data_IF_258858572011
#
_entry.id   IF_258858572011
#
_cell.length_a   1.000
_cell.length_b   1.000
_cell.length_c   1.000
_cell.angle_alpha   90.00
_cell.angle_beta   90.00
_cell.angle_gamma   90.00
#
_symmetry.space_group_name_H-M   'P 1'
#
loop_
_entity.id
_entity.type
_entity.pdbx_description
1 polymer ?
#
# COMPACT_ATOMS: atom_id res chain seq x y z
N UNK A 1 -9.19 10.89 36.99
CA UNK A 1 -10.80 11.18 36.11
C UNK A 1 -10.61 10.30 34.80
N UNK A 2 -11.49 9.69 34.88
CA UNK A 2 -12.03 8.77 33.23
C UNK A 2 -12.78 9.39 32.05
N UNK A 3 -12.55 10.09 31.27
CA UNK A 3 -12.66 10.94 30.51
C UNK A 3 -13.61 9.75 29.81
N UNK A 4 -15.02 10.02 29.82
CA UNK A 4 -16.03 9.24 29.09
C UNK A 4 -15.88 9.11 27.76
N UNK A 5 -15.03 8.44 27.34
CA UNK A 5 -14.94 8.16 26.02
C UNK A 5 -16.35 7.94 25.56
N UNK A 6 -16.96 8.31 24.23
CA UNK A 6 -18.48 7.69 23.56
C UNK A 6 -18.16 6.33 23.73
N UNK A 7 -19.00 5.89 22.78
CA UNK A 7 -19.00 4.18 22.22
C UNK A 7 -18.03 4.23 21.56
N UNK A 8 -17.07 2.93 21.68
CA UNK A 8 -16.21 2.60 21.08
C UNK A 8 -16.38 2.19 19.61
N UNK A 9 -16.19 3.73 18.69
CA UNK A 9 -17.54 3.46 17.25
C UNK A 9 -16.03 4.50 16.50
N UNK A 10 -15.79 3.79 15.33
CA UNK A 10 -15.29 4.60 14.14
C UNK A 10 -15.95 4.88 13.38
N UNK A 11 -17.43 5.03 13.43
CA UNK A 11 -18.55 5.42 12.45
C UNK A 11 -18.76 6.58 11.88
N UNK A 12 -18.26 7.76 12.85
CA UNK A 12 -18.17 9.10 12.20
C UNK A 12 -16.78 9.30 11.94
N UNK A 13 -15.80 8.36 11.26
CA UNK A 13 -15.25 8.94 10.07
C UNK A 13 -15.82 8.23 8.93
N UNK A 14 -16.77 7.87 8.48
CA UNK A 14 -17.56 7.35 7.36
C UNK A 14 -17.86 8.96 6.73
N UNK A 15 -18.36 10.19 7.54
CA UNK A 15 -18.58 11.43 7.27
C UNK A 15 -17.90 12.56 7.34
N UNK A 16 -16.62 11.94 8.03
CA UNK A 16 -15.39 13.26 8.45
C UNK A 16 -14.39 13.14 6.92
N UNK A 17 -13.78 14.80 6.71
CA UNK A 17 -13.60 14.84 5.45
C UNK A 17 -12.13 13.55 5.34
N UNK A 18 -11.45 13.79 4.65
CA UNK A 18 -10.24 12.71 4.26
C UNK A 18 -9.25 12.63 5.07
N UNK A 19 -9.09 14.32 4.74
CA UNK A 19 -7.51 14.53 5.68
C UNK A 19 -7.77 14.53 7.14
N UNK A 20 -8.99 14.57 8.13
CA UNK A 20 -9.17 14.10 9.06
C UNK A 20 -9.63 13.06 9.54
N UNK A 21 -10.15 12.40 8.75
CA UNK A 21 -9.87 10.67 8.93
C UNK A 21 -8.58 9.90 9.20
N UNK A 22 -7.77 10.40 7.88
CA UNK A 22 -6.63 10.21 7.95
C UNK A 22 -5.83 10.67 8.99
N UNK A 23 -5.51 11.75 9.41
CA UNK A 23 -5.13 12.69 10.91
C UNK A 23 -5.31 11.04 11.86
N UNK A 24 -6.78 11.44 12.27
CA UNK A 24 -7.27 10.34 13.23
C UNK A 24 -6.62 9.01 13.09
N UNK A 25 -6.25 8.22 11.76
CA UNK A 25 -5.98 6.88 11.99
C UNK A 25 -4.69 6.99 12.00
N UNK A 26 -4.10 7.54 11.70
CA UNK A 26 -2.42 8.14 11.82
C UNK A 26 -1.50 8.33 13.30
N UNK A 27 -2.63 9.10 13.97
CA UNK A 27 -3.09 9.08 15.82
C UNK A 27 -2.95 7.68 16.52
N UNK A 28 -3.63 6.82 16.03
CA UNK A 28 -4.27 5.49 16.96
C UNK A 28 -2.89 4.67 16.87
N UNK A 29 -2.16 4.65 18.27
CA UNK A 29 -0.79 4.08 18.54
C UNK A 29 -0.81 2.77 17.87
N UNK A 30 -0.13 1.85 16.95
CA UNK A 30 0.21 0.93 16.13
C UNK A 30 -0.26 1.34 14.76
N UNK A 31 -0.90 2.00 14.34
CA UNK A 31 -1.67 2.42 13.12
C UNK A 31 -0.35 2.96 11.80
N UNK A 32 0.19 2.54 11.37
CA UNK A 32 1.36 3.10 10.40
C UNK A 32 0.20 3.56 8.86
N UNK A 33 0.98 4.55 7.95
CA UNK A 33 0.79 4.42 6.79
C UNK A 33 -0.18 3.63 5.95
N UNK A 34 0.53 2.63 6.51
CA UNK A 34 0.01 1.47 5.37
C UNK A 34 -1.40 0.67 6.11
N UNK A 35 -1.94 0.82 7.08
CA UNK A 35 -2.94 0.34 7.41
C UNK A 35 -3.47 1.61 7.95
N UNK A 36 -3.39 2.72 8.09
CA UNK A 36 -4.58 3.54 7.79
C UNK A 36 -4.94 3.77 6.25
N UNK A 37 -4.12 3.46 5.71
CA UNK A 37 -4.46 3.80 4.00
C UNK A 37 -5.30 2.34 4.09
N UNK A 38 -5.27 1.30 4.12
CA UNK A 38 -6.33 0.24 4.30
C UNK A 38 -7.38 0.79 4.84
N UNK A 39 -7.91 1.24 5.64
CA UNK A 39 -8.87 1.95 6.19
C UNK A 39 -9.53 2.60 5.36
N UNK A 40 -8.90 3.61 4.66
CA UNK A 40 -9.63 4.87 4.17
C UNK A 40 -10.28 3.92 2.69
N UNK A 41 -8.75 3.41 2.22
CA UNK A 41 -9.63 2.56 0.84
C UNK A 41 -10.60 1.37 0.96
N UNK A 42 -10.53 0.58 1.99
CA UNK A 42 -11.55 -0.93 1.88
C UNK A 42 -12.50 -0.61 2.83
N UNK A 43 -12.36 0.13 4.00
CA UNK A 43 -13.36 0.51 4.86
C UNK A 43 -14.31 1.92 4.70
N UNK A 44 -13.98 2.70 4.37
CA UNK A 44 -14.60 3.83 4.17
C UNK A 44 -14.80 4.09 2.50
N UNK A 45 -14.47 3.26 1.95
CA UNK A 45 -14.47 3.47 0.01
C UNK A 45 -13.89 4.87 -0.27
N UNK A 46 -12.71 5.06 -0.06
CA UNK A 46 -12.27 6.69 -0.28
C UNK A 46 -10.74 6.21 -1.30
N UNK A 47 -10.53 7.36 -2.08
CA UNK A 47 -9.46 7.32 -2.91
C UNK A 47 -8.33 7.24 -1.98
N UNK A 48 -7.46 6.23 -2.23
CA UNK A 48 -6.16 5.79 -1.18
C UNK A 48 -5.29 4.79 -1.65
N UNK A 49 -3.86 4.80 -2.09
CA UNK A 49 -3.18 3.82 -2.49
C UNK A 49 -2.20 3.19 -1.25
N UNK A 50 -2.46 2.13 -0.29
CA UNK A 50 -1.72 1.47 0.47
C UNK A 50 -0.94 0.62 -0.34
N UNK A 51 0.49 1.19 0.35
CA UNK A 51 1.49 0.42 0.05
C UNK A 51 2.06 0.04 1.20
N UNK A 52 2.24 -1.80 0.97
CA UNK A 52 2.52 -2.84 1.22
C UNK A 52 4.00 -3.25 1.36
N UNK A 53 4.38 -4.33 1.59
CA UNK A 53 5.85 -4.94 1.25
C UNK A 53 6.10 -6.06 -0.03
N UNK A 54 4.49 -6.43 -0.26
CA UNK A 54 4.46 -7.09 -1.66
C UNK A 54 4.24 -6.39 -2.66
N UNK A 55 3.30 -5.16 -2.96
CA UNK A 55 2.93 -4.08 -3.64
C UNK A 55 4.32 -3.33 -3.54
N UNK A 56 5.31 -3.28 -2.87
CA UNK A 56 6.46 -2.25 -3.12
C UNK A 56 7.60 -3.19 -3.89
N UNK A 57 7.14 -4.42 -3.34
CA UNK A 57 8.57 -5.11 -4.30
C UNK A 57 7.94 -5.69 -5.26
N UNK A 58 6.75 -6.12 -5.55
CA UNK A 58 6.31 -5.87 -7.01
C UNK A 58 6.22 -4.63 -8.01
N UNK A 59 6.31 -3.71 -7.48
CA UNK A 59 6.61 -2.82 -8.20
C UNK A 59 7.54 -2.01 -8.41
N UNK A 60 8.47 -2.71 -7.73
CA UNK A 60 10.39 -2.57 -7.94
C UNK A 60 10.48 -3.29 -8.71
N UNK A 61 10.26 -4.88 -9.15
CA UNK A 61 10.48 -5.71 -9.38
C UNK A 61 10.21 -5.49 -11.44
N UNK A 62 8.51 -4.88 -11.47
CA UNK A 62 8.31 -4.41 -12.90
C UNK A 62 8.60 -3.13 -13.00
N UNK A 63 10.18 -2.53 -12.38
CA UNK A 63 10.84 -1.56 -13.39
C UNK A 63 9.70 0.01 -12.34
N UNK A 64 8.80 0.02 -11.96
CA UNK A 64 7.64 0.83 -11.47
C UNK A 64 8.14 2.08 -10.48
N UNK A 65 9.21 1.56 -10.21
CA UNK A 65 10.04 2.36 -8.29
C UNK A 65 11.12 2.83 -9.09
N UNK A 66 11.81 3.68 -9.17
CA UNK A 66 12.87 4.00 -9.43
C UNK A 66 13.91 2.93 -8.13
N UNK A 67 15.16 2.21 -8.96
CA UNK A 67 15.84 1.94 -7.54
C UNK A 67 17.47 2.58 -7.90
N UNK A 68 18.19 2.49 -6.60
CA UNK A 68 19.37 3.29 -6.76
C UNK A 68 20.49 2.20 -7.62
N UNK A 69 20.11 0.82 -7.35
CA UNK A 69 20.89 -0.26 -8.42
C UNK A 69 20.06 -1.56 -8.87
N UNK A 70 20.39 -2.38 -9.54
CA UNK A 70 19.77 -3.80 -9.94
C UNK A 70 19.61 -4.52 -8.64
N UNK A 71 20.96 -4.43 -7.30
CA UNK A 71 21.46 -5.14 -6.79
C UNK A 71 20.49 -4.68 -5.72
N UNK A 72 19.76 -3.82 -5.88
CA UNK A 72 18.50 -3.37 -4.71
C UNK A 72 17.33 -4.60 -4.81
N UNK A 73 17.27 -4.81 -5.90
CA UNK A 73 16.02 -6.13 -5.63
C UNK A 73 16.39 -7.37 -5.15
N UNK A 74 17.30 -7.40 -4.93
CA UNK A 74 17.53 -8.83 -4.46
C UNK A 74 18.20 -8.52 -2.65
N UNK A 75 19.07 -7.38 -2.00
CA UNK A 75 19.16 -6.76 -1.57
C UNK A 75 17.62 -6.40 -0.78
N UNK A 76 16.66 -6.70 -0.53
CA UNK A 76 15.67 -5.19 0.58
C UNK A 76 16.36 -4.30 1.30
N UNK A 77 17.08 -4.62 1.94
CA UNK A 77 18.31 -2.93 2.33
C UNK A 77 18.55 -2.10 1.65
N UNK A 78 18.57 -2.19 0.66
CA UNK A 78 19.07 -0.97 -0.33
C UNK A 78 17.56 -0.53 -1.28
N UNK A 79 16.26 -0.97 -0.49
CA UNK A 79 15.19 -0.28 -0.86
C UNK A 79 15.10 1.17 -0.60
N UNK A 80 13.95 2.22 -1.22
CA UNK A 80 14.27 3.57 -0.85
C UNK A 80 13.51 3.35 0.57
N UNK A 81 13.54 4.13 1.39
CA UNK A 81 12.63 4.42 2.75
C UNK A 81 11.30 4.09 2.41
N UNK A 82 10.39 3.60 2.71
CA UNK A 82 9.11 2.84 3.03
C UNK A 82 8.05 4.35 2.48
N UNK A 83 8.57 5.55 3.57
CA UNK A 83 8.09 6.60 3.22
C UNK A 83 7.91 7.08 1.44
N UNK A 84 9.03 6.96 1.02
CA UNK A 84 9.62 7.39 -0.23
C UNK A 84 8.59 7.08 -1.60
N UNK A 85 8.81 5.22 -0.97
CA UNK A 85 8.62 4.35 -1.85
C UNK A 85 6.68 4.90 -2.33
N UNK A 86 6.23 4.81 -0.94
CA UNK A 86 4.77 4.88 -0.64
C UNK A 86 4.32 6.43 -1.75
N UNK A 87 5.34 7.14 -1.01
CA UNK A 87 4.92 8.75 -1.95
C UNK A 87 4.94 8.50 -3.52
N UNK A 88 5.74 8.31 -4.05
CA UNK A 88 6.26 7.81 -5.49
C UNK A 88 5.27 6.94 -6.28
N UNK A 89 4.91 5.89 -5.67
CA UNK A 89 3.78 4.89 -6.30
C UNK A 89 2.16 6.25 -5.92
N UNK A 90 1.96 6.73 -4.73
CA UNK A 90 0.56 7.32 -4.12
C UNK A 90 0.43 8.58 -5.17
N UNK A 91 1.54 9.27 -5.33
CA UNK A 91 0.93 10.41 -6.13
C UNK A 91 0.67 10.01 -7.75
N UNK A 92 0.85 8.74 -8.13
CA UNK A 92 0.42 8.32 -9.74
C UNK A 92 0.06 7.61 -9.55
N UNK A 93 -0.88 6.58 -8.95
CA UNK A 93 -2.05 5.98 -8.21
C UNK A 93 -3.38 6.64 -8.12
N UNK A 94 -3.08 8.04 -7.53
CA UNK A 94 -4.27 8.83 -7.29
C UNK A 94 -4.71 9.22 -8.20
N UNK A 95 -4.23 8.74 -9.35
CA UNK A 95 -5.00 9.23 -10.63
C UNK A 95 -6.35 8.83 -11.44
N UNK A 96 -6.08 6.92 -10.77
CA UNK A 96 -7.36 5.74 -10.60
C UNK A 96 -7.86 6.76 -9.56
N UNK A 97 -9.93 5.92 -10.23
CA UNK A 97 -10.48 6.03 -9.43
C UNK A 97 -10.59 4.94 -8.10
N UNK A 98 -11.64 5.44 -7.11
CA UNK A 98 -11.38 4.14 -6.08
C UNK A 98 -11.70 2.58 -6.04
N UNK A 99 -12.61 2.34 -7.17
CA UNK A 99 -12.71 0.93 -7.42
C UNK A 99 -11.43 0.29 -7.93
N UNK A 100 -10.94 1.03 -9.23
CA UNK A 100 -9.57 0.71 -9.85
C UNK A 100 -8.33 0.96 -8.76
N UNK A 101 -8.51 1.36 -8.25
CA UNK A 101 -7.13 1.64 -6.86
C UNK A 101 -7.33 0.33 -5.95
N UNK A 102 -8.99 -0.27 -5.59
CA UNK A 102 -9.44 -1.46 -4.63
C UNK A 102 -8.46 -2.36 -5.73
N UNK A 103 -9.06 -2.93 -6.74
CA UNK A 103 -8.74 -4.05 -7.77
C UNK A 103 -7.12 -4.10 -7.45
N UNK A 104 -6.31 -2.75 -7.82
CA UNK A 104 -5.07 -3.08 -8.13
C UNK A 104 -4.34 -3.51 -6.59
N UNK A 105 -4.33 -2.28 -5.73
CA UNK A 105 -4.10 -3.05 -4.19
C UNK A 105 -4.46 -4.59 -3.52
N UNK A 106 -5.31 -5.02 -4.69
CA UNK A 106 -5.72 -6.74 -4.07
C UNK A 106 -4.71 -7.65 -5.03
N UNK A 107 -5.03 -7.21 -6.29
CA UNK A 107 -4.19 -8.19 -7.17
C UNK A 107 -2.58 -7.84 -6.57
N UNK A 108 -1.98 -6.81 -6.48
CA UNK A 108 -0.68 -6.75 -6.31
C UNK A 108 -0.50 -7.44 -4.90
N UNK A 109 -0.96 -7.35 -3.90
CA UNK A 109 -1.00 -8.41 -2.99
C UNK A 109 -0.69 -9.41 -3.24
N UNK A 110 -2.21 -10.49 -4.11
CA UNK A 110 -2.06 -11.78 -4.49
C UNK A 110 -1.02 -12.16 -5.78
N UNK A 111 -0.67 -11.66 -6.43
CA UNK A 111 0.69 -11.30 -7.10
C UNK A 111 1.51 -12.20 -6.75
N UNK A 112 2.09 -10.68 -5.22
CA UNK A 112 3.33 -10.75 -4.57
C UNK A 112 3.16 -12.35 -3.39
N UNK A 113 2.29 -12.18 -3.08
CA UNK A 113 2.03 -13.63 -2.09
C UNK A 113 2.08 -15.22 -3.39
N UNK A 114 1.10 -15.17 -4.60
CA UNK A 114 1.20 -16.29 -5.04
C UNK A 114 2.52 -16.35 -6.25
N UNK A 115 3.03 -15.45 -6.77
CA UNK A 115 4.03 -15.76 -7.92
C UNK A 115 5.19 -14.75 -7.41
N UNK A 116 5.35 -13.51 -7.49
CA UNK A 116 6.22 -12.33 -7.05
C UNK A 116 7.16 -12.59 -5.53
N UNK A 117 7.14 -13.83 -5.14
CA UNK A 117 7.56 -13.84 -3.20
C UNK A 117 8.90 -13.33 -3.47
N UNK A 118 8.81 -13.24 -2.02
CA UNK A 118 10.54 -12.34 -1.72
C UNK A 118 11.73 -13.38 -1.90
N UNK A 119 11.27 -14.54 -1.56
CA UNK A 119 12.55 -15.83 -1.83
C UNK A 119 11.63 -16.99 -2.91
N UNK A 120 12.43 -17.04 -4.29
CA UNK A 120 12.26 -18.20 -4.80
C UNK A 120 11.16 -17.21 -5.78
N UNK A 121 10.77 -16.71 -6.57
CA UNK A 121 9.33 -16.09 -7.16
C UNK A 121 9.39 -16.87 -8.41
N UNK A 122 8.10 -17.59 -8.70
CA UNK A 122 7.34 -18.59 -9.48
C UNK A 122 7.29 -17.99 -10.77
N UNK A 123 8.60 -17.06 -11.74
CA UNK A 123 8.14 -16.29 -13.01
C UNK A 123 7.81 -16.68 -14.09
N UNK A 124 8.32 -18.25 -14.05
CA UNK A 124 7.50 -19.08 -15.10
C UNK A 124 5.91 -19.24 -15.19
N UNK A 125 5.33 -18.63 -14.02
CA UNK A 125 4.02 -19.05 -13.84
C UNK A 125 3.17 -17.08 -13.75
N UNK A 126 4.25 -16.15 -13.91
CA UNK A 126 3.48 -15.32 -13.10
C UNK A 126 3.40 -14.77 -14.36
N UNK A 127 1.69 -14.32 -14.43
CA UNK A 127 1.26 -13.41 -15.61
C UNK A 127 2.03 -11.62 -15.76
N UNK A 128 2.76 -11.68 -15.02
CA UNK A 128 3.30 -10.29 -15.40
C UNK A 128 4.54 -10.67 -16.29
N UNK A 129 5.31 -11.77 -16.06
CA UNK A 129 6.37 -12.47 -16.56
C UNK A 129 7.22 -11.76 -18.58
N UNK A 130 6.30 -11.66 -19.16
CA UNK A 130 6.59 -10.76 -20.08
C UNK A 130 6.59 -9.27 -20.11
N UNK A 131 6.69 -8.69 -19.07
CA UNK A 131 6.76 -7.10 -18.99
C UNK A 131 7.48 -6.89 -17.45
N UNK A 132 8.47 -8.07 -16.89
CA UNK A 132 8.84 -7.83 -15.95
C UNK A 132 10.85 -8.30 -16.70
N UNK A 133 11.29 -7.02 -16.08
CA UNK A 133 12.86 -7.66 -16.15
C UNK A 133 13.40 -8.68 -15.55
#
# INVERSE_FOLDING_TARGET
EKKKQGPISLEWLRTAPDHEALEFLLSVAGLGRKSAGCVMLMALARKEFPVDTNVARVCARLGWVPLQSEAALEHLEQYPDEPEVHKYLHSRMMSFDQETLFELHYLMITLGKVFCQKRLPNCSACPLAPDCD
#
